data_IF_179101719197
#
_entry.id   IF_179101719197
#
_cell.length_a   1.000
_cell.length_b   1.000
_cell.length_c   1.000
_cell.angle_alpha   90.00
_cell.angle_beta   90.00
_cell.angle_gamma   90.00
#
_symmetry.space_group_name_H-M   'P 1'
#
loop_
_entity.id
_entity.type
_entity.pdbx_description
1 polymer ?
#
# COMPACT_ATOMS: atom_id res chain seq x y z
N UNK A 1 12.63 7.92 -18.24
CA UNK A 1 12.18 6.26 -18.15
C UNK A 1 12.23 5.84 -16.74
N UNK A 2 12.44 5.75 -15.94
CA UNK A 2 11.20 5.85 -14.64
C UNK A 2 10.41 6.78 -13.78
N UNK A 3 9.95 7.75 -14.73
CA UNK A 3 8.18 7.76 -14.44
C UNK A 3 7.01 7.95 -14.22
N UNK A 4 7.09 6.15 -14.68
CA UNK A 4 6.02 5.32 -14.69
C UNK A 4 6.41 4.54 -13.11
N UNK A 5 7.41 3.70 -13.30
CA UNK A 5 7.75 3.34 -11.59
C UNK A 5 7.86 4.43 -10.58
N UNK A 6 8.27 5.94 -10.74
CA UNK A 6 8.30 6.81 -9.72
C UNK A 6 6.75 6.80 -9.20
N UNK A 7 5.75 7.11 -10.31
CA UNK A 7 4.53 7.04 -10.18
C UNK A 7 3.98 6.08 -9.34
N UNK A 8 4.34 4.68 -9.87
CA UNK A 8 4.13 3.75 -8.85
C UNK A 8 4.44 3.45 -7.11
N UNK A 9 5.67 4.00 -7.22
CA UNK A 9 6.45 4.15 -6.08
C UNK A 9 5.54 4.97 -4.93
N UNK A 10 5.41 6.29 -5.94
CA UNK A 10 4.53 7.23 -4.99
C UNK A 10 3.28 6.48 -4.05
N UNK A 11 2.63 6.10 -4.99
CA UNK A 11 1.86 5.10 -4.85
C UNK A 11 1.52 3.80 -4.03
N UNK A 12 3.04 3.57 -3.41
CA UNK A 12 3.28 2.69 -2.79
C UNK A 12 3.17 3.25 -1.86
N UNK A 13 4.16 4.57 -1.55
CA UNK A 13 4.51 5.07 -0.03
C UNK A 13 3.51 5.92 0.65
N UNK A 14 2.29 6.38 -0.37
CA UNK A 14 1.20 6.87 0.30
C UNK A 14 -0.04 5.68 1.17
N UNK A 15 0.75 4.25 0.88
CA UNK A 15 0.00 3.57 1.59
C UNK A 15 -0.05 3.50 3.38
N UNK A 16 0.92 4.57 3.66
CA UNK A 16 1.35 4.83 5.04
C UNK A 16 -0.46 5.39 5.80
N UNK A 17 -1.13 5.78 4.85
CA UNK A 17 -2.94 6.08 5.31
C UNK A 17 -2.99 4.34 6.25
N UNK A 18 -2.72 3.36 6.13
CA UNK A 18 -3.21 2.60 7.14
C UNK A 18 -2.79 2.56 8.34
N UNK A 19 -1.48 2.95 8.86
CA UNK A 19 -1.68 3.97 10.16
C UNK A 19 -2.38 4.71 10.62
N UNK A 20 -3.04 5.67 9.76
CA UNK A 20 -4.10 6.22 10.50
C UNK A 20 -5.61 5.93 10.93
N UNK A 21 -5.22 4.72 9.82
CA UNK A 21 -6.78 3.96 9.79
C UNK A 21 -6.85 3.19 11.39
N UNK A 22 -5.15 2.51 11.13
CA UNK A 22 -5.21 1.41 13.37
C UNK A 22 -5.13 2.39 14.03
N UNK A 23 -4.83 4.01 13.92
CA UNK A 23 -4.88 5.00 15.49
C UNK A 23 -6.38 5.38 15.31
N UNK A 24 -6.72 5.58 14.38
CA UNK A 24 -8.36 5.74 14.48
C UNK A 24 -9.30 4.74 15.02
N UNK A 25 -9.24 3.55 14.33
CA UNK A 25 -9.55 2.05 14.98
C UNK A 25 -9.38 2.08 16.25
N UNK A 26 -8.22 1.93 16.91
CA UNK A 26 -7.85 2.04 18.22
C UNK A 26 -8.54 2.53 18.97
N UNK A 27 -8.82 3.87 18.61
CA UNK A 27 -9.47 5.12 19.38
C UNK A 27 -11.12 5.03 19.88
N UNK A 28 -11.63 3.98 18.39
CA UNK A 28 -13.15 4.18 18.61
C UNK A 28 -13.29 3.52 20.04
N UNK A 29 -14.96 3.84 20.78
CA UNK A 29 -15.20 2.84 21.79
C UNK A 29 -15.87 1.33 21.34
N UNK A 30 -15.68 0.65 21.73
CA UNK A 30 -16.13 -0.84 22.01
C UNK A 30 -17.95 -1.24 21.50
N UNK A 31 -18.64 -0.28 21.67
CA UNK A 31 -19.74 -0.01 21.49
C UNK A 31 -20.05 0.64 20.52
N UNK A 32 -19.15 1.47 19.95
CA UNK A 32 -19.54 2.07 18.21
C UNK A 32 -19.24 1.24 17.03
N UNK A 33 -20.18 0.67 16.68
CA UNK A 33 -19.80 -0.54 15.40
C UNK A 33 -19.54 -0.04 14.30
N UNK A 34 -19.89 1.45 13.91
CA UNK A 34 -20.14 2.32 12.82
C UNK A 34 -18.45 2.34 13.08
N UNK A 35 -17.81 3.04 13.59
CA UNK A 35 -16.57 3.01 13.99
C UNK A 35 -15.55 1.94 13.60
N UNK A 36 -16.11 1.26 14.01
CA UNK A 36 -15.73 -0.17 14.37
C UNK A 36 -15.01 -0.87 12.69
N UNK A 37 -16.51 -1.10 12.00
CA UNK A 37 -16.72 -0.96 10.77
C UNK A 37 -15.88 -0.33 9.66
N UNK A 38 -15.96 0.68 9.89
CA UNK A 38 -15.06 1.61 9.04
C UNK A 38 -13.95 1.85 9.10
N UNK A 39 -13.19 1.60 10.35
CA UNK A 39 -11.91 0.85 10.69
C UNK A 39 -11.53 0.00 9.95
N UNK A 40 -12.37 -0.77 10.07
CA UNK A 40 -11.68 -2.58 9.59
C UNK A 40 -12.11 -2.82 8.20
N UNK A 41 -12.87 -1.53 7.44
CA UNK A 41 -12.71 -1.87 6.17
C UNK A 41 -11.45 -0.72 6.02
N UNK A 42 -10.84 0.80 6.37
CA UNK A 42 -9.77 1.45 6.25
C UNK A 42 -8.92 0.52 6.52
N UNK A 43 -8.44 0.07 7.69
CA UNK A 43 -7.09 -1.44 7.86
C UNK A 43 -7.20 -1.86 6.40
N UNK A 44 -8.33 -2.82 5.77
CA UNK A 44 -8.06 -3.93 4.93
C UNK A 44 -7.75 -2.93 3.27
N UNK A 45 -8.57 -1.83 3.11
CA UNK A 45 -7.81 -1.00 2.08
C UNK A 45 -6.69 -0.39 1.94
N UNK A 46 -6.12 -0.06 3.06
CA UNK A 46 -5.04 0.69 3.29
C UNK A 46 -3.62 -0.73 3.48
N UNK A 47 -4.12 -2.20 3.48
CA UNK A 47 -3.09 -2.94 3.33
C UNK A 47 -3.28 -3.42 2.11
N UNK A 48 -4.14 -3.49 1.31
CA UNK A 48 -4.05 -3.35 -0.14
C UNK A 48 -3.69 -2.46 -1.02
N UNK A 49 -3.94 -1.27 -0.87
CA UNK A 49 -2.73 -0.13 -0.96
C UNK A 49 -1.11 -0.45 -1.11
N UNK A 50 -0.41 -0.51 0.14
CA UNK A 50 0.78 -0.97 0.15
C UNK A 50 1.05 -1.71 -0.24
N UNK A 51 0.49 -3.20 -0.05
CA UNK A 51 1.13 -4.56 -0.24
C UNK A 51 1.34 -4.25 -2.09
N UNK A 52 -0.13 -3.96 -2.84
CA UNK A 52 -0.54 -4.17 -4.19
C UNK A 52 0.49 -2.89 -4.99
N UNK A 53 0.90 -1.65 -4.32
CA UNK A 53 2.30 -0.68 -4.30
C UNK A 53 3.28 -1.22 -4.70
N UNK A 54 3.37 -2.21 -3.29
CA UNK A 54 4.66 -2.55 -3.91
C UNK A 54 5.19 -3.35 -4.79
N UNK A 55 4.03 -4.39 -4.97
CA UNK A 55 4.69 -6.16 -5.95
C UNK A 55 4.34 -5.29 -7.04
N UNK A 56 3.69 -4.21 -7.28
CA UNK A 56 3.63 -3.52 -8.83
C UNK A 56 4.63 -3.03 -9.39
N UNK A 57 5.32 -1.79 -8.13
CA UNK A 57 6.15 -1.23 -8.61
C UNK A 57 7.53 -2.17 -8.65
N UNK A 58 7.86 -3.42 -7.41
CA UNK A 58 9.21 -4.12 -7.60
C UNK A 58 8.95 -4.57 -9.30
N UNK A 59 7.58 -5.37 -9.95
CA UNK A 59 7.88 -6.14 -10.93
C UNK A 59 7.96 -4.82 -12.07
N UNK A 60 7.92 -3.60 -11.87
CA UNK A 60 8.09 -2.34 -13.18
C UNK A 60 9.78 -2.06 -13.06
N UNK A 61 10.49 -2.31 -11.73
CA UNK A 61 11.98 -2.24 -12.05
C UNK A 61 12.45 -3.28 -12.06
N UNK A 62 11.97 -4.61 -12.05
CA UNK A 62 12.58 -5.73 -12.79
C UNK A 62 12.73 -5.87 -14.01
N UNK A 63 11.76 -5.39 -14.35
CA UNK A 63 11.94 -5.29 -15.92
C UNK A 63 13.29 -4.08 -16.22
N UNK A 64 13.93 -3.32 -15.77
CA UNK A 64 15.02 -2.88 -15.77
C UNK A 64 16.27 -3.29 -15.22
N UNK A 65 16.40 -4.37 -14.76
CA UNK A 65 17.36 -5.55 -14.47
C UNK A 65 18.26 -6.11 -16.05
N UNK A 66 19.44 -5.75 -16.03
CA UNK A 66 20.00 -6.60 -17.20
C UNK A 66 19.61 -8.15 -16.99
N UNK A 67 19.26 -9.02 -17.92
CA UNK A 67 19.13 -10.36 -18.30
C UNK A 67 20.23 -10.70 -17.60
N UNK A 68 20.51 -11.59 -16.76
CA UNK A 68 21.42 -12.63 -16.22
C UNK A 68 22.00 -13.22 -17.46
N UNK A 69 22.05 -13.56 -18.52
CA UNK A 69 22.56 -14.31 -19.89
C UNK A 69 22.64 -14.14 -20.70
N UNK A 70 23.19 -13.64 -21.76
CA UNK A 70 24.08 -14.29 -22.75
C UNK A 70 25.39 -13.63 -22.53
N UNK A 71 26.51 -14.32 -21.99
CA UNK A 71 28.07 -14.33 -22.41
C UNK A 71 27.87 -14.99 -23.30
#
# INVERSE_FOLDING_TARGET
>A
VLHTPLMSGANAIHGVVIIGAIIVMGRAEADNYLALWLGILAVILGTLNVVGGFVVTDRMLEMFKPKSGNK
#
